data_IF_370175434625
#
_entry.id   IF_370175434625
#
_cell.length_a   1.000
_cell.length_b   1.000
_cell.length_c   1.000
_cell.angle_alpha   90.00
_cell.angle_beta   90.00
_cell.angle_gamma   90.00
#
_symmetry.space_group_name_H-M   'P 1'
#
loop_
_entity.id
_entity.type
_entity.pdbx_description
1 polymer ?
#
# COMPACT_ATOMS: atom_id res chain seq x y z
N UNK A 1 48.86 -9.33 -0.07
CA UNK A 1 47.55 -8.69 1.14
C UNK A 1 46.67 -8.06 -0.07
N UNK A 2 46.00 -9.02 -1.24
CA UNK A 2 45.17 -8.51 -1.95
C UNK A 2 43.55 -8.21 -1.85
N UNK A 3 42.97 -6.67 -1.75
CA UNK A 3 42.24 -6.39 -2.16
C UNK A 3 40.88 -7.74 -2.90
N UNK A 4 39.49 -7.61 -1.89
CA UNK A 4 38.54 -8.15 -2.62
C UNK A 4 37.33 -7.04 -1.62
N UNK A 5 36.41 -6.09 -2.53
CA UNK A 5 35.13 -5.83 -1.92
C UNK A 5 34.91 -4.68 -3.55
N UNK A 6 34.77 -5.48 -4.53
CA UNK A 6 34.16 -4.88 -5.62
C UNK A 6 32.78 -4.70 -5.65
N UNK A 7 31.86 -4.08 -4.82
CA UNK A 7 30.23 -4.69 -5.03
C UNK A 7 29.61 -4.19 -6.28
N UNK A 8 29.68 -5.45 -7.26
CA UNK A 8 28.72 -5.61 -8.17
C UNK A 8 27.48 -4.58 -8.07
N UNK A 9 27.39 -3.70 -8.51
CA UNK A 9 25.82 -3.11 -8.72
C UNK A 9 25.16 -4.07 -10.09
N UNK A 10 24.34 -4.48 -9.71
CA UNK A 10 23.94 -5.48 -10.89
C UNK A 10 23.00 -4.73 -11.59
N UNK A 11 23.77 -4.22 -12.85
CA UNK A 11 23.11 -3.80 -13.68
C UNK A 11 22.19 -5.04 -14.17
N UNK A 12 20.95 -5.00 -14.13
CA UNK A 12 19.88 -5.41 -14.65
C UNK A 12 19.82 -4.81 -15.98
N UNK A 13 19.82 -5.63 -17.20
CA UNK A 13 20.08 -4.83 -18.48
C UNK A 13 19.22 -4.18 -18.81
N UNK A 14 18.65 -2.96 -19.30
CA UNK A 14 17.50 -1.75 -20.01
C UNK A 14 16.44 -2.77 -20.65
N UNK A 15 16.97 -3.95 -21.38
CA UNK A 15 16.03 -4.60 -21.98
C UNK A 15 15.17 -5.89 -20.96
N UNK A 16 15.59 -5.80 -19.47
CA UNK A 16 15.38 -6.57 -18.59
C UNK A 16 13.75 -5.73 -18.31
N UNK A 17 14.19 -4.14 -17.79
CA UNK A 17 13.47 -3.65 -17.55
C UNK A 17 12.54 -3.01 -18.29
N UNK A 18 12.03 -3.06 -19.34
CA UNK A 18 11.51 -2.69 -20.33
C UNK A 18 10.54 -3.91 -20.60
N UNK A 19 10.95 -5.63 -20.52
CA UNK A 19 10.39 -6.55 -20.36
C UNK A 19 9.79 -6.20 -19.20
N UNK A 20 9.81 -6.12 -17.95
CA UNK A 20 8.85 -5.91 -16.89
C UNK A 20 7.66 -4.88 -16.85
N UNK A 21 8.19 -3.79 -17.61
CA UNK A 21 7.42 -2.77 -18.04
C UNK A 21 6.04 -3.15 -18.41
N UNK A 22 6.30 -3.82 -20.25
CA UNK A 22 5.67 -4.14 -20.34
C UNK A 22 4.30 -5.52 -20.53
N UNK A 23 5.03 -6.47 -19.09
CA UNK A 23 4.30 -7.30 -18.98
C UNK A 23 3.57 -6.84 -17.25
N UNK A 24 4.18 -5.38 -16.95
CA UNK A 24 3.14 -5.15 -15.97
C UNK A 24 1.68 -4.17 -16.80
N UNK A 25 2.59 -3.72 -17.25
CA UNK A 25 1.39 -2.81 -18.29
C UNK A 25 0.18 -3.88 -18.95
N UNK A 26 1.02 -4.87 -19.60
CA UNK A 26 -0.31 -6.06 -20.14
C UNK A 26 -1.55 -6.12 -18.80
N UNK A 27 -0.33 -7.08 -17.53
CA UNK A 27 -1.47 -7.67 -16.48
C UNK A 27 -1.84 -6.33 -15.94
N UNK A 28 -1.95 -5.42 -16.23
CA UNK A 28 -2.66 -3.95 -15.76
C UNK A 28 -4.16 -3.88 -16.34
N UNK A 29 -3.91 -4.03 -17.87
CA UNK A 29 -4.74 -4.15 -19.04
C UNK A 29 -5.69 -5.16 -19.14
N UNK A 30 -5.17 -5.85 -18.42
CA UNK A 30 -6.16 -7.61 -19.09
C UNK A 30 -7.12 -7.66 -17.04
N UNK A 31 -6.65 -6.93 -15.96
CA UNK A 31 -7.22 -6.74 -15.18
C UNK A 31 -8.30 -5.77 -15.35
N UNK A 32 -8.11 -4.77 -15.42
CA UNK A 32 -9.06 -3.14 -15.90
C UNK A 32 -10.49 -3.86 -17.25
N UNK A 33 -9.78 -4.93 -18.05
CA UNK A 33 -10.65 -5.52 -19.10
C UNK A 33 -11.58 -6.02 -18.06
N UNK A 34 -11.05 -6.85 -17.44
CA UNK A 34 -11.86 -8.41 -16.61
C UNK A 34 -13.08 -7.60 -15.69
N UNK A 35 -11.97 -6.41 -14.87
CA UNK A 35 -13.10 -5.51 -13.89
C UNK A 35 -13.94 -4.76 -14.38
N UNK A 36 -14.04 -4.46 -15.97
CA UNK A 36 -15.25 -4.01 -16.81
C UNK A 36 -15.76 -4.63 -17.07
N UNK A 37 -16.05 -5.92 -17.49
CA UNK A 37 -16.75 -6.86 -18.06
C UNK A 37 -17.21 -7.20 -16.62
N UNK A 38 -16.97 -7.60 -15.47
CA UNK A 38 -17.77 -8.02 -13.98
C UNK A 38 -18.76 -6.72 -13.88
N UNK A 39 -18.43 -5.27 -13.78
CA UNK A 39 -19.34 -4.19 -13.88
C UNK A 39 -20.53 -4.19 -14.59
N UNK A 40 -20.01 -4.29 -16.06
CA UNK A 40 -21.02 -4.73 -17.39
C UNK A 40 -22.11 -5.62 -16.74
N UNK A 41 -21.66 -6.52 -16.57
CA UNK A 41 -22.38 -8.12 -16.29
C UNK A 41 -23.69 -8.38 -15.04
N UNK A 42 -22.52 -7.72 -14.18
CA UNK A 42 -23.15 -7.34 -12.48
C UNK A 42 -23.93 -6.41 -12.51
N UNK A 43 -24.03 -5.14 -13.40
CA UNK A 43 -24.78 -3.98 -13.54
C UNK A 43 -26.32 -4.70 -14.12
N UNK A 44 -25.83 -5.28 -15.61
CA UNK A 44 -26.96 -5.59 -16.28
C UNK A 44 -28.02 -6.22 -15.92
N UNK A 45 -27.57 -7.23 -14.91
CA UNK A 45 -28.22 -8.37 -14.32
C UNK A 45 -29.19 -7.42 -13.20
N UNK A 46 -28.25 -6.93 -12.11
CA UNK A 46 -29.24 -6.22 -11.20
C UNK A 46 -29.51 -5.04 -11.21
N UNK A 47 -29.38 -3.91 -12.17
CA UNK A 47 -29.74 -2.39 -11.92
C UNK A 47 -31.21 -2.28 -13.08
N UNK A 48 -31.40 -3.09 -13.96
CA UNK A 48 -32.53 -3.10 -15.26
C UNK A 48 -33.55 -4.37 -13.95
N UNK A 49 -33.17 -4.84 -13.71
CA UNK A 49 -34.32 -5.56 -12.89
C UNK A 49 -35.01 -5.58 -11.79
N UNK A 50 -33.77 -4.46 -10.72
CA UNK A 50 -34.48 -4.01 -9.78
C UNK A 50 -34.75 -2.61 -9.62
N UNK A 51 -34.66 -1.09 -10.73
CA UNK A 51 -34.87 -0.31 -10.70
C UNK A 51 -35.45 0.00 -12.14
N UNK A 52 -35.66 -0.88 -12.88
CA UNK A 52 -35.97 -0.42 -14.31
C UNK A 52 -35.15 0.49 -15.26
N UNK A 53 -34.13 0.49 -14.77
CA UNK A 53 -33.04 1.46 -15.80
C UNK A 53 -32.46 0.56 -17.22
N UNK A 54 -31.88 1.49 -17.52
CA UNK A 54 -31.49 1.10 -18.94
C UNK A 54 -30.14 0.21 -18.61
N UNK A 55 -29.69 -0.52 -19.53
CA UNK A 55 -28.02 -1.77 -19.88
C UNK A 55 -27.30 -0.51 -19.12
N UNK A 56 -25.93 -0.76 -19.21
CA UNK A 56 -24.75 -0.31 -19.66
C UNK A 56 -24.02 -1.46 -20.60
N UNK A 57 -23.53 -0.31 -21.41
CA UNK A 57 -22.90 -0.85 -22.71
C UNK A 57 -21.37 -0.75 -22.03
N UNK A 58 -20.58 -1.25 -22.67
CA UNK A 58 -19.02 -1.80 -22.44
C UNK A 58 -18.05 -0.32 -22.16
N UNK A 59 -18.17 0.57 -22.86
CA UNK A 59 -18.06 1.87 -23.20
C UNK A 59 -18.34 2.72 -21.95
N UNK A 60 -19.73 2.47 -21.76
CA UNK A 60 -20.55 3.29 -20.37
C UNK A 60 -20.08 2.76 -19.09
N UNK A 61 -19.45 1.46 -18.24
CA UNK A 61 -19.11 0.49 -17.87
C UNK A 61 -17.76 0.96 -17.45
N UNK A 62 -16.68 1.17 -18.54
CA UNK A 62 -15.63 1.26 -18.38
C UNK A 62 -15.79 3.17 -17.98
N UNK A 63 -16.46 3.64 -18.57
CA UNK A 63 -16.60 5.60 -18.32
C UNK A 63 -16.71 5.56 -16.91
N UNK A 64 -18.25 4.75 -16.20
CA UNK A 64 -18.62 4.94 -14.66
C UNK A 64 -16.57 4.31 -13.84
N UNK A 65 -16.24 3.10 -13.84
CA UNK A 65 -15.01 2.84 -13.72
C UNK A 65 -13.62 3.25 -13.35
N UNK A 66 -13.38 4.22 -14.71
CA UNK A 66 -12.73 5.63 -14.67
C UNK A 66 -12.93 6.71 -13.75
N UNK A 67 -14.31 7.32 -13.90
CA UNK A 67 -15.01 8.14 -13.26
C UNK A 67 -15.06 7.85 -11.61
N UNK A 68 -15.50 6.70 -10.95
CA UNK A 68 -15.17 5.96 -9.73
C UNK A 68 -13.68 6.22 -9.62
N UNK A 69 -13.00 5.85 -9.86
CA UNK A 69 -11.08 5.84 -10.09
C UNK A 69 -11.09 7.53 -9.73
N UNK A 70 -11.68 7.88 -10.89
CA UNK A 70 -10.87 9.58 -10.36
C UNK A 70 -11.36 10.20 -9.13
N UNK A 71 -13.07 9.80 -8.88
CA UNK A 71 -13.20 10.13 -7.33
C UNK A 71 -12.58 9.34 -6.22
N UNK A 72 -12.44 8.25 -6.37
CA UNK A 72 -11.76 7.53 -5.06
C UNK A 72 -10.44 7.53 -5.49
N UNK A 73 -9.72 7.75 -6.66
CA UNK A 73 -7.87 7.69 -6.63
C UNK A 73 -7.80 9.20 -6.40
N UNK A 74 -8.74 10.37 -6.27
CA UNK A 74 -7.41 11.80 -6.11
C UNK A 74 -7.22 11.73 -4.93
N UNK A 75 -6.70 10.79 -3.91
CA UNK A 75 -6.26 10.93 -2.73
C UNK A 75 -5.73 9.82 -2.55
N UNK A 76 -4.02 10.32 -2.27
CA UNK A 76 -3.32 9.28 -1.76
C UNK A 76 -2.38 8.12 -3.15
N UNK A 77 -1.61 8.65 -4.22
CA UNK A 77 -0.47 7.92 -4.84
C UNK A 77 0.96 8.88 -4.37
N UNK A 78 1.24 8.77 -3.54
CA UNK A 78 2.56 9.41 -2.74
C UNK A 78 3.51 8.65 -3.89
N UNK A 79 4.05 8.68 -4.89
CA UNK A 79 4.97 8.01 -5.53
C UNK A 79 6.61 8.65 -5.20
N UNK A 80 6.80 7.76 -3.85
CA UNK A 80 8.16 7.78 -3.50
C UNK A 80 9.31 7.50 -4.92
N UNK A 81 9.57 8.98 -5.82
CA UNK A 81 10.81 8.79 -6.64
C UNK A 81 11.92 9.78 -5.45
N UNK A 82 12.84 8.85 -4.75
CA UNK A 82 14.32 9.22 -4.43
C UNK A 82 15.06 9.85 -5.96
N UNK A 83 15.28 11.07 -5.91
CA UNK A 83 16.64 11.38 -6.58
C UNK A 83 16.65 12.62 -6.10
N UNK A 84 18.23 12.27 -5.31
CA UNK A 84 19.33 13.60 -5.00
C UNK A 84 19.61 14.02 -5.64
N UNK A 85 19.25 15.57 -5.61
CA UNK A 85 20.13 16.52 -5.39
C UNK A 85 19.75 18.16 -4.30
N UNK A 86 20.91 18.35 -4.11
CA UNK A 86 20.62 19.36 -3.15
C UNK A 86 20.46 21.04 -3.64
N UNK A 87 19.79 21.80 -3.13
CA UNK A 87 20.34 23.51 -2.97
C UNK A 87 18.97 23.84 -2.34
N UNK A 88 19.12 24.30 -1.04
CA UNK A 88 18.75 25.32 -0.56
C UNK A 88 17.64 26.31 -1.41
N UNK A 89 16.49 25.90 -0.64
CA UNK A 89 15.11 26.68 -0.74
C UNK A 89 14.41 26.57 0.77
N UNK A 90 14.40 28.11 1.10
CA UNK A 90 13.35 28.23 2.68
C UNK A 90 11.77 28.62 1.79
N UNK A 91 10.95 27.45 2.06
CA UNK A 91 9.53 27.40 2.48
C UNK A 91 8.71 27.17 3.58
N UNK A 92 8.83 27.59 4.34
CA UNK A 92 8.02 26.88 5.77
C UNK A 92 6.44 26.92 4.75
N UNK A 93 6.12 25.27 4.96
CA UNK A 93 5.08 24.86 4.55
C UNK A 93 4.55 24.17 6.42
N UNK A 94 3.81 24.55 7.10
CA UNK A 94 3.51 23.65 8.35
C UNK A 94 2.04 23.26 7.92
N UNK A 95 2.51 21.80 7.49
CA UNK A 95 1.44 20.90 6.80
C UNK A 95 1.69 19.90 7.94
N UNK A 96 1.83 19.52 8.90
CA UNK A 96 1.75 18.45 10.20
C UNK A 96 1.31 17.29 9.48
N UNK A 97 2.23 16.89 7.98
CA UNK A 97 1.61 15.02 7.74
C UNK A 97 2.36 14.18 8.57
N UNK A 98 1.69 13.51 9.22
CA UNK A 98 1.61 12.46 10.14
C UNK A 98 2.90 11.46 9.90
N UNK A 99 2.77 11.72 8.49
CA UNK A 99 4.61 10.81 7.79
C UNK A 99 5.92 10.94 8.50
N UNK A 100 5.71 12.46 9.14
CA UNK A 100 7.10 12.64 9.54
C UNK A 100 7.19 11.87 11.11
N UNK A 101 6.57 11.79 12.04
CA UNK A 101 6.43 10.86 13.33
C UNK A 101 6.54 9.73 12.78
N UNK A 102 6.07 9.08 11.75
CA UNK A 102 6.82 7.48 11.34
C UNK A 102 8.27 7.51 10.94
N UNK A 103 8.91 8.49 10.48
CA UNK A 103 10.53 8.26 11.11
C UNK A 103 10.78 7.96 11.92
N UNK A 104 10.36 8.75 13.30
CA UNK A 104 10.74 8.46 14.31
C UNK A 104 10.51 6.96 15.02
N UNK A 105 9.16 6.67 14.71
CA UNK A 105 8.69 5.83 14.87
C UNK A 105 9.84 4.22 14.26
N UNK A 106 9.92 4.21 13.06
CA UNK A 106 10.67 3.52 12.61
C UNK A 106 12.09 3.22 13.34
N UNK A 107 12.82 4.82 13.49
CA UNK A 107 14.34 4.75 14.21
C UNK A 107 13.82 4.06 15.85
N UNK A 108 12.76 4.35 16.62
CA UNK A 108 12.66 3.84 17.86
C UNK A 108 12.55 2.16 17.77
N UNK A 109 11.39 1.67 17.26
CA UNK A 109 11.55 0.09 16.71
C UNK A 109 12.65 -0.55 16.55
N UNK A 110 13.85 0.29 15.79
CA UNK A 110 15.19 -0.41 15.23
C UNK A 110 16.07 -0.31 16.09
N UNK A 111 15.72 0.50 17.27
CA UNK A 111 17.02 0.72 18.32
C UNK A 111 16.51 -0.08 19.51
N UNK A 112 15.60 0.35 19.81
CA UNK A 112 14.92 -0.32 21.23
C UNK A 112 13.73 -1.32 21.53
N UNK A 113 13.22 -1.39 20.05
CA UNK A 113 11.50 -2.24 20.10
C UNK A 113 11.50 -3.50 20.75
N UNK A 114 12.66 -4.26 20.46
CA UNK A 114 12.70 -5.42 20.69
C UNK A 114 13.06 -5.67 22.14
N UNK A 115 13.54 -5.03 23.22
CA UNK A 115 13.81 -4.94 24.52
C UNK A 115 12.19 -4.66 25.16
N UNK A 116 11.18 -3.55 24.95
CA UNK A 116 10.17 -3.38 25.13
C UNK A 116 8.72 -4.29 24.89
N UNK A 117 9.19 -4.97 23.61
CA UNK A 117 8.24 -6.23 22.96
C UNK A 117 8.04 -6.98 24.41
N UNK A 118 9.63 -7.33 24.66
CA UNK A 118 10.15 -8.60 25.18
C UNK A 118 9.35 -8.21 27.09
N UNK A 119 9.55 -7.34 27.37
CA UNK A 119 8.52 -6.87 28.75
C UNK A 119 7.26 -6.67 28.38
N UNK A 120 6.35 -6.15 27.30
CA UNK A 120 5.27 -6.70 27.07
C UNK A 120 4.65 -7.84 26.98
N UNK A 121 5.20 -8.97 26.61
CA UNK A 121 5.23 -9.93 26.64
C UNK A 121 4.82 -10.63 27.97
N UNK A 122 6.13 -10.44 28.86
CA UNK A 122 6.09 -10.89 29.86
C UNK A 122 4.80 -9.78 31.10
N UNK A 123 5.06 -8.89 30.58
CA UNK A 123 3.39 -8.39 31.42
C UNK A 123 2.36 -9.05 31.22
N UNK A 124 2.11 -9.18 29.69
CA UNK A 124 1.03 -10.46 29.53
C UNK A 124 0.95 -11.92 30.28
N UNK A 125 1.75 -12.10 29.95
CA UNK A 125 2.08 -13.66 30.81
C UNK A 125 2.01 -13.76 31.54
N UNK A 126 2.36 -12.55 33.32
CA UNK A 126 2.66 -12.32 34.20
C UNK A 126 1.19 -12.24 34.91
N UNK A 127 0.25 -10.91 34.04
CA UNK A 127 -1.47 -11.27 34.40
C UNK A 127 -1.83 -12.28 33.73
N UNK A 128 -1.07 -12.79 32.96
CA UNK A 128 -2.61 -14.37 33.02
C UNK A 128 -2.86 -15.42 33.86
N UNK A 129 -1.39 -15.33 34.45
CA UNK A 129 -0.99 -16.25 35.45
C UNK A 129 -1.57 -15.24 36.55
N UNK A 130 -1.97 -14.14 37.29
CA UNK A 130 -1.98 -13.48 38.11
C UNK A 130 -3.49 -14.05 37.95
N UNK A 131 -4.33 -13.88 37.18
CA UNK A 131 -5.88 -14.04 36.80
C UNK A 131 -6.39 -15.94 36.93
N UNK A 132 -5.57 -16.57 36.54
CA UNK A 132 -5.82 -17.83 36.61
C UNK A 132 -5.41 -18.50 38.29
N UNK A 133 -4.82 -17.63 39.02
CA UNK A 133 -4.23 -18.03 40.44
C UNK A 133 -5.51 -17.98 41.41
N UNK A 134 -6.74 -16.55 41.11
CA UNK A 134 -7.45 -16.22 42.13
C UNK A 134 -8.53 -17.82 42.08
N UNK A 135 -8.12 -18.04 43.68
CA UNK A 135 -9.46 -18.46 43.65
C UNK A 135 -10.79 -18.29 44.02
N UNK A 136 -11.72 -18.92 43.61
CA UNK A 136 -12.81 -18.64 43.63
C UNK A 136 -13.48 -18.66 45.04
N UNK A 137 -13.18 -17.34 45.80
CA UNK A 137 -13.70 -17.30 47.63
C UNK A 137 -15.16 -16.72 46.76
N UNK A 138 -16.01 -17.55 46.88
CA UNK A 138 -17.86 -16.98 47.80
C UNK A 138 -17.20 -16.80 49.29
#
# INVERSE_FOLDING_TARGET
MTNFFTHKFRKKSPVEIVGIIIFGAIAITGLAILFGFVIMWLWNWLMPEIFGLTTLTYWQAVGIFILSKIFLGGCGSGSSKKSSKDSNDHCKKDSKTDFSKWKYYDKFWKEEGDEYYKQYIERQSTQVQEDTSKPDSE
#
